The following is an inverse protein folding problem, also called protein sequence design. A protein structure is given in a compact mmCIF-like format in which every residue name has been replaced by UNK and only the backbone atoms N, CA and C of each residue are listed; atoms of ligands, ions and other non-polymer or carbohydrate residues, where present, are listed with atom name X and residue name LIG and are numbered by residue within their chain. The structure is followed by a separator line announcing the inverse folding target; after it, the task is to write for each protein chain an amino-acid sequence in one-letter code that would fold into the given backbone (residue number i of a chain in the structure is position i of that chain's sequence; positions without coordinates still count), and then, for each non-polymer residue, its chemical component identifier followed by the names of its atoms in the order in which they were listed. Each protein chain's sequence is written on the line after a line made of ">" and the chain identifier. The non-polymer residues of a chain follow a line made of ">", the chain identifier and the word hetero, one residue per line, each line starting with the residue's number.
data_IF_588692885114
#
_entry.id   IF_588692885114
#
_cell.length_a   1.000
_cell.length_b   1.000
_cell.length_c   1.000
_cell.angle_alpha   90.00
_cell.angle_beta   90.00
_cell.angle_gamma   90.00
#
_symmetry.space_group_name_H-M   'P 1'
#
loop_
_entity.id
_entity.type
_entity.pdbx_description
1 polymer ?
#
# COMPACT_ATOMS: atom_id res chain seq x y z
N UNK A 1 13.27 -4.50 -4.01
CA UNK A 1 13.14 -3.95 -2.49
C UNK A 1 13.32 -5.33 -1.44
N UNK A 2 14.31 -4.68 -0.64
CA UNK A 2 14.26 -6.16 0.19
C UNK A 2 13.76 -5.87 1.28
N UNK A 3 12.14 -5.26 1.31
CA UNK A 3 11.25 -5.50 2.10
C UNK A 3 10.25 -4.96 1.26
N UNK A 4 9.14 -5.62 1.14
CA UNK A 4 7.76 -4.98 0.18
C UNK A 4 6.89 -4.33 1.72
N UNK A 5 6.69 -2.98 1.68
CA UNK A 5 5.20 -2.16 2.25
C UNK A 5 4.56 -1.47 1.55
N UNK A 6 3.11 -1.76 2.27
CA UNK A 6 2.22 -1.26 2.29
C UNK A 6 1.75 -0.52 3.12
N UNK A 7 1.32 0.17 3.01
CA UNK A 7 0.99 1.38 4.03
C UNK A 7 1.59 0.93 5.63
N UNK A 8 2.49 1.10 5.32
CA UNK A 8 3.48 0.61 6.42
C UNK A 8 3.70 -0.63 7.30
N UNK A 9 2.79 -1.50 6.58
CA UNK A 9 3.12 -2.90 6.92
C UNK A 9 3.61 -3.57 5.93
N UNK A 10 4.49 -4.65 6.64
CA UNK A 10 5.13 -5.52 5.64
C UNK A 10 4.56 -6.66 4.79
N UNK A 11 4.76 -6.75 3.66
CA UNK A 11 3.97 -7.97 2.74
C UNK A 11 4.66 -8.62 2.62
N UNK A 12 6.00 -8.73 3.20
CA UNK A 12 6.89 -9.92 2.66
C UNK A 12 8.04 -10.28 4.29
N UNK A 13 7.50 -9.51 5.16
CA UNK A 13 8.03 -10.38 6.23
C UNK A 13 9.49 -10.46 6.19
N UNK A 14 9.75 -8.08 6.08
CA UNK A 14 10.88 -8.19 6.03
C UNK A 14 11.91 -8.80 5.36
N UNK A 15 11.67 -9.72 4.16
CA UNK A 15 12.31 -10.19 3.32
C UNK A 15 12.12 -9.36 1.69
N UNK A 16 13.00 -9.84 0.84
CA UNK A 16 13.48 -9.23 -0.42
C UNK A 16 12.18 -9.51 -1.55
N UNK A 17 11.74 -8.74 -1.76
CA UNK A 17 10.56 -8.64 -2.84
C UNK A 17 11.34 -8.19 -4.12
N UNK A 18 10.33 -8.98 -5.35
CA UNK A 18 10.51 -8.87 -6.60
C UNK A 18 9.51 -8.66 -7.37
N UNK A 19 9.23 -6.85 -8.39
CA UNK A 19 8.36 -6.30 -8.24
C UNK A 19 8.15 -6.01 -9.90
N UNK A 20 7.09 -6.36 -10.42
CA UNK A 20 6.83 -5.42 -11.94
C UNK A 20 5.38 -5.79 -12.47
N UNK A 21 5.31 -4.93 -13.80
CA UNK A 21 4.13 -4.02 -13.72
C UNK A 21 4.42 -4.46 -15.69
N UNK A 22 3.02 -4.34 -15.91
CA UNK A 22 3.18 -3.52 -17.45
C UNK A 22 1.91 -2.36 -17.42
N UNK A 23 1.63 -1.15 -17.93
CA UNK A 23 0.80 0.04 -18.03
C UNK A 23 0.89 0.24 -19.52
N UNK A 24 -0.99 0.70 -19.76
CA UNK A 24 -0.89 1.27 -21.10
C UNK A 24 -1.87 2.66 -20.99
N UNK A 25 -1.43 3.59 -21.50
CA UNK A 25 -1.85 4.69 -20.97
C UNK A 25 -2.18 5.27 -22.35
N UNK A 26 -3.51 6.57 -22.65
CA UNK A 26 -3.49 6.91 -24.03
C UNK A 26 -3.78 8.42 -23.37
N UNK A 27 -3.76 9.52 -24.87
CA UNK A 27 -3.76 10.93 -24.63
C UNK A 27 -5.14 11.42 -23.95
N UNK A 28 -5.71 10.68 -23.86
CA UNK A 28 -7.55 10.82 -23.41
C UNK A 28 -7.21 10.72 -21.50
N UNK A 29 -6.04 10.26 -21.13
CA UNK A 29 -5.96 10.29 -19.75
C UNK A 29 -6.40 8.88 -18.85
N UNK A 30 -6.96 7.88 -19.87
CA UNK A 30 -7.51 6.63 -19.43
C UNK A 30 -6.22 5.71 -19.68
N UNK A 31 -5.93 5.33 -18.50
CA UNK A 31 -4.80 3.94 -18.48
C UNK A 31 -5.80 2.74 -17.51
N UNK A 32 -4.94 1.80 -18.09
CA UNK A 32 -5.12 0.46 -17.68
C UNK A 32 -3.82 -0.22 -17.09
N UNK A 33 -3.28 -0.76 -16.39
CA UNK A 33 -2.37 -1.59 -16.03
C UNK A 33 -2.55 -2.90 -14.83
N UNK A 34 -1.35 -3.68 -15.01
CA UNK A 34 -1.25 -4.73 -13.90
C UNK A 34 0.19 -4.36 -13.30
N UNK A 35 0.26 -5.05 -11.90
CA UNK A 35 1.70 -5.42 -11.29
C UNK A 35 1.11 -6.76 -10.79
N UNK A 36 2.51 -7.55 -10.14
CA UNK A 36 3.24 -8.56 -9.10
C UNK A 36 4.20 -8.32 -8.58
N UNK A 37 3.56 -9.13 -7.19
CA UNK A 37 4.64 -9.32 -6.31
C UNK A 37 4.91 -10.63 -5.81
N UNK A 38 6.15 -10.89 -5.38
CA UNK A 38 5.95 -12.12 -4.19
C UNK A 38 5.57 -11.68 -2.47
N UNK A 39 4.83 -12.31 -1.74
CA UNK A 39 4.41 -12.12 -0.86
C UNK A 39 4.50 -12.72 0.49
N UNK A 40 4.75 -12.54 1.54
CA UNK A 40 4.91 -13.76 2.29
C UNK A 40 4.63 -13.25 3.77
N UNK A 41 3.27 -13.64 4.77
CA UNK A 41 3.15 -13.44 5.73
C UNK A 41 3.44 -13.99 7.15
N UNK A 42 3.76 -15.17 6.84
CA UNK A 42 4.05 -16.34 7.70
C UNK A 42 5.05 -17.31 6.93
N UNK A 43 5.55 -18.36 7.91
CA UNK A 43 6.56 -19.67 7.25
C UNK A 43 6.11 -20.67 6.52
N UNK A 44 4.67 -20.63 6.85
CA UNK A 44 3.71 -21.89 6.38
C UNK A 44 2.29 -21.06 6.02
N UNK A 45 2.32 -20.02 6.02
CA UNK A 45 0.97 -19.13 5.36
C UNK A 45 0.54 -19.99 3.70
N UNK A 46 -0.67 -19.42 2.89
CA UNK A 46 -0.78 -19.87 1.88
C UNK A 46 -0.54 -19.19 0.68
N UNK A 47 0.11 -17.57 0.61
CA UNK A 47 0.51 -16.93 0.18
C UNK A 47 1.70 -16.76 -0.23
N UNK A 48 1.83 -16.71 -1.60
CA UNK A 48 2.98 -16.33 -2.32
C UNK A 48 3.52 -15.60 -3.27
N UNK A 49 1.93 -14.74 -3.98
CA UNK A 49 2.30 -13.72 -5.00
C UNK A 49 1.14 -12.86 -4.36
N UNK A 50 1.16 -11.25 -5.07
CA UNK A 50 0.03 -10.26 -5.03
C UNK A 50 0.17 -9.92 -6.84
N UNK A 51 -1.26 -10.11 -7.04
CA UNK A 51 -1.29 -9.57 -8.40
C UNK A 51 -2.32 -8.80 -8.52
N UNK A 52 -2.19 -7.54 -9.06
CA UNK A 52 -3.24 -6.46 -9.34
C UNK A 52 -3.53 -6.20 -10.62
N UNK A 53 -4.73 -5.98 -10.92
CA UNK A 53 -5.15 -4.92 -11.96
C UNK A 53 -5.99 -3.96 -12.05
N UNK A 54 -5.25 -2.92 -12.38
CA UNK A 54 -5.90 -1.46 -12.23
C UNK A 54 -5.92 -0.62 -13.53
N UNK A 55 -7.05 -0.16 -13.88
CA UNK A 55 -7.38 0.82 -14.43
C UNK A 55 -7.94 2.43 -13.88
N UNK A 56 -7.96 3.55 -14.59
CA UNK A 56 -8.47 5.18 -14.63
C UNK A 56 -8.26 5.85 -15.32
N UNK A 57 -8.61 6.85 -14.78
CA UNK A 57 -8.15 8.09 -15.80
C UNK A 57 -8.19 9.20 -14.69
N UNK A 58 -6.86 10.07 -15.81
CA UNK A 58 -5.70 10.61 -14.81
C UNK A 58 -5.85 12.16 -15.69
N UNK A 59 -5.88 13.39 -15.34
CA UNK A 59 -5.49 14.45 -15.63
C UNK A 59 -5.50 15.84 -15.20
N UNK A 60 -5.41 16.81 -15.54
CA UNK A 60 -5.14 18.11 -15.05
C UNK A 60 -6.14 18.85 -15.40
N UNK A 61 -6.06 20.04 -14.56
CA UNK A 61 -7.29 20.93 -14.65
C UNK A 61 -6.42 22.11 -14.33
N UNK A 62 -5.81 23.72 -14.51
CA UNK A 62 -5.36 24.06 -14.56
C UNK A 62 -3.93 23.74 -13.84
N UNK A 63 -3.87 24.42 -11.81
CA UNK A 63 -3.01 24.09 -11.62
C UNK A 63 -3.12 22.40 -10.66
N UNK A 64 -3.84 21.68 -10.93
CA UNK A 64 -4.21 20.64 -10.20
C UNK A 64 -4.68 19.61 -11.13
N UNK A 65 -3.71 18.25 -10.57
CA UNK A 65 -3.70 17.02 -11.08
C UNK A 65 -4.80 16.37 -10.18
N UNK A 66 -5.38 15.61 -11.25
CA UNK A 66 -6.04 14.31 -10.38
C UNK A 66 -6.25 13.26 -11.10
N UNK A 67 -6.27 12.02 -10.29
CA UNK A 67 -6.49 10.33 -10.74
C UNK A 67 -7.33 10.03 -10.15
N UNK A 68 -8.49 9.20 -10.80
CA UNK A 68 -9.27 8.56 -10.23
C UNK A 68 -9.39 6.98 -11.24
N UNK A 69 -9.46 5.67 -9.95
CA UNK A 69 -8.99 4.59 -10.53
C UNK A 69 -10.09 3.57 -9.71
N UNK A 70 -9.82 2.20 -10.08
CA UNK A 70 -9.87 1.09 -9.53
C UNK A 70 -8.78 0.08 -9.38
N UNK A 71 -8.57 -0.37 -8.72
CA UNK A 71 -7.25 -1.33 -7.89
C UNK A 71 -7.94 -2.35 -7.50
N UNK A 72 -7.86 -3.99 -8.11
CA UNK A 72 -8.23 -5.12 -8.06
C UNK A 72 -6.82 -6.12 -7.02
N UNK A 73 -6.90 -5.99 -6.25
CA UNK A 73 -5.68 -7.58 -5.19
C UNK A 73 -6.61 -8.75 -5.53
N UNK A 74 -5.30 -9.23 -6.27
CA UNK A 74 -5.27 -10.54 -6.52
C UNK A 74 -4.00 -11.40 -5.32
N UNK A 75 -4.76 -12.34 -4.99
CA UNK A 75 -3.52 -13.80 -4.53
C UNK A 75 -3.91 -15.12 -4.50
N UNK A 76 -3.10 -15.42 -4.43
CA UNK A 76 -3.16 -17.31 -4.61
C UNK A 76 -4.75 -18.07 -4.14
N UNK A 77 -4.87 -18.65 -5.09
CA UNK A 77 -6.39 -18.85 -4.83
C UNK A 77 -7.30 -19.72 -3.65
N UNK A 78 -6.05 -20.14 -3.15
CA UNK A 78 -6.09 -20.38 -1.44
C UNK A 78 -6.11 -19.74 -0.30
N UNK A 79 -6.17 -19.14 -0.68
CA UNK A 79 -5.97 -17.52 -0.19
C UNK A 79 -7.20 -16.85 0.42
N UNK A 80 -8.04 -17.08 -0.51
CA UNK A 80 -9.53 -16.61 -0.65
C UNK A 80 -9.83 -15.18 -0.31
N UNK A 81 -8.56 -14.11 -0.17
CA UNK A 81 -8.81 -12.77 0.29
C UNK A 81 -8.40 -11.50 -1.02
N UNK A 82 -9.43 -11.81 -2.04
CA UNK A 82 -9.21 -11.24 -3.45
C UNK A 82 -9.92 -9.89 -2.66
N UNK A 83 -9.85 -8.79 -2.91
CA UNK A 83 -10.41 -7.43 -2.72
C UNK A 83 -9.92 -6.66 -3.54
N UNK A 84 -10.70 -5.20 -3.78
CA UNK A 84 -10.94 -4.12 -4.75
C UNK A 84 -10.82 -2.64 -4.15
N UNK A 85 -10.85 -1.84 -4.46
CA UNK A 85 -10.90 -0.67 -3.73
C UNK A 85 -10.86 0.29 -5.21
N UNK A 86 -12.02 1.39 -4.68
CA UNK A 86 -12.14 2.31 -5.45
C UNK A 86 -10.91 3.87 -4.96
N UNK A 87 -10.31 4.29 -6.08
CA UNK A 87 -9.16 5.55 -5.00
C UNK A 87 -9.20 6.44 -6.19
N UNK A 88 -9.45 7.99 -5.24
CA UNK A 88 -9.03 9.31 -5.95
C UNK A 88 -7.69 10.19 -5.32
N UNK A 89 -6.89 10.44 -6.39
CA UNK A 89 -5.81 11.46 -6.10
C UNK A 89 -5.78 12.49 -6.65
N UNK A 90 -5.68 13.74 -5.68
CA UNK A 90 -5.57 14.93 -6.08
C UNK A 90 -4.14 15.39 -5.83
N UNK A 91 -3.76 16.53 -6.62
CA UNK A 91 -2.53 17.31 -6.48
C UNK A 91 -2.55 18.73 -6.94
N UNK A 92 -1.12 19.34 -5.98
CA UNK A 92 -1.10 20.39 -6.37
C UNK A 92 0.32 20.55 -6.29
N UNK A 93 1.33 21.11 -7.23
CA UNK A 93 2.56 21.44 -6.87
C UNK A 93 3.41 19.91 -6.17
N UNK A 94 4.09 20.17 -5.40
CA UNK A 94 4.92 18.86 -4.97
C UNK A 94 3.47 18.46 -3.79
N UNK A 95 2.76 18.84 -3.60
CA UNK A 95 1.77 18.22 -2.56
C UNK A 95 0.68 16.48 -3.35
N UNK A 96 0.40 16.05 -2.78
CA UNK A 96 -1.19 15.12 -3.32
C UNK A 96 -1.80 14.44 -2.32
N UNK A 97 -2.82 14.41 -2.14
CA UNK A 97 -3.99 13.63 -1.11
C UNK A 97 -4.62 12.73 -2.30
N UNK A 98 -4.94 11.25 -1.38
CA UNK A 98 -5.36 10.26 -1.98
C UNK A 98 -6.25 9.59 -1.05
N UNK A 99 -7.41 9.30 -1.33
CA UNK A 99 -8.29 8.62 -0.86
C UNK A 99 -8.83 7.53 -1.69
N UNK A 100 -8.29 5.60 -0.81
CA UNK A 100 -8.71 4.47 -0.98
C UNK A 100 -10.07 4.06 -0.75
N UNK A 101 -11.29 3.52 -1.33
CA UNK A 101 -12.24 3.11 -0.59
C UNK A 101 -12.39 1.34 -0.29
N UNK A 102 -12.69 0.68 0.06
CA UNK A 102 -12.67 -0.75 -0.20
C UNK A 102 -14.31 -0.66 -0.85
N UNK A 103 -14.47 -1.56 -2.00
CA UNK A 103 -15.88 -1.84 -2.87
C UNK A 103 -16.25 -3.23 -2.05
N UNK A 104 -15.50 -4.27 -2.56
CA UNK A 104 -15.45 -5.50 -2.70
C UNK A 104 -14.57 -6.28 -1.94
N UNK A 105 -14.94 -7.26 -1.04
CA UNK A 105 -13.80 -8.06 -0.31
C UNK A 105 -14.54 -9.69 -0.95
N UNK A 106 -13.30 -10.50 -0.85
CA UNK A 106 -13.89 -12.01 -1.25
C UNK A 106 -14.36 -12.98 0.28
N UNK A 107 -13.34 -12.50 1.46
CA UNK A 107 -13.80 -13.02 2.88
C UNK A 107 -14.77 -13.02 3.44
N UNK A 108 -15.26 -14.03 3.76
CA UNK A 108 -16.59 -13.86 5.11
C UNK A 108 -16.28 -13.12 6.03
N UNK A 109 -17.77 -12.05 6.38
CA UNK A 109 -17.14 -11.19 7.72
C UNK A 109 -17.51 -11.86 8.91
N UNK A 110 -16.38 -11.87 9.90
CA UNK A 110 -16.52 -12.07 11.28
C UNK A 110 -17.21 -11.49 11.85
N UNK A 111 -17.71 -12.13 13.31
CA UNK A 111 -18.92 -11.64 13.79
C UNK A 111 -18.19 -10.18 14.70
N UNK A 112 -19.46 -9.06 13.85
CA UNK A 112 -19.06 -7.52 14.36
C UNK A 112 -18.19 -6.62 13.52
N UNK A 113 -17.79 -7.76 12.10
CA UNK A 113 -16.59 -7.20 11.12
C UNK A 113 -18.33 -6.27 10.17
N UNK A 114 -17.58 -5.24 9.24
CA UNK A 114 -18.31 -5.12 7.93
C UNK A 114 -16.94 -4.61 6.93
N UNK A 115 -17.03 -5.35 5.58
CA UNK A 115 -16.51 -5.13 4.85
C UNK A 115 -17.79 -4.95 3.68
N UNK A 116 -18.51 -3.92 3.61
CA UNK A 116 -19.04 -3.57 2.71
C UNK A 116 -18.21 -2.63 1.84
N UNK A 117 -19.44 -1.75 1.36
CA UNK A 117 -18.70 -0.43 0.07
C UNK A 117 -18.52 1.02 1.23
N UNK A 118 -17.26 1.26 0.93
CA UNK A 118 -16.42 2.37 2.02
C UNK A 118 -16.42 2.01 3.71
N UNK A 119 -16.74 1.01 4.05
CA UNK A 119 -16.38 0.70 5.31
C UNK A 119 -15.18 0.38 6.43
N UNK A 120 -14.50 -0.25 4.69
CA UNK A 120 -12.78 0.36 5.62
C UNK A 120 -12.26 1.45 4.32
N UNK A 121 -11.59 2.40 4.57
CA UNK A 121 -10.95 3.58 3.50
C UNK A 121 -9.22 3.42 4.25
N UNK A 122 -8.28 4.11 3.35
CA UNK A 122 -7.37 4.54 3.62
C UNK A 122 -7.25 6.04 2.96
N UNK A 123 -6.86 6.95 3.23
CA UNK A 123 -6.43 8.66 3.40
C UNK A 123 -4.66 8.73 3.43
N UNK A 124 -4.19 9.45 2.39
CA UNK A 124 -3.07 9.45 2.46
C UNK A 124 -2.35 10.80 2.12
N UNK A 125 -1.32 11.89 2.68
CA UNK A 125 -0.81 12.81 2.36
C UNK A 125 0.66 12.68 2.05
N UNK A 126 0.77 13.07 0.69
CA UNK A 126 2.22 12.90 0.25
C UNK A 126 2.99 14.30 -0.15
N UNK A 127 4.07 14.52 -0.33
CA UNK A 127 4.77 15.72 0.02
C UNK A 127 6.18 15.31 -0.99
N UNK A 128 6.42 16.30 -1.58
CA UNK A 128 7.92 15.64 -2.84
C UNK A 128 8.60 17.07 -2.93
N UNK A 129 10.06 17.03 -2.06
CA UNK A 129 10.83 17.83 -2.34
C UNK A 129 11.95 17.23 -3.55
N UNK A 130 12.25 18.32 -4.84
CA UNK A 130 13.31 17.87 -5.37
C UNK A 130 14.31 18.45 -4.93
N UNK A 131 15.53 18.23 -5.19
CA UNK A 131 16.71 18.60 -4.94
C UNK A 131 17.82 18.71 -6.09
N UNK A 132 18.75 19.98 -5.80
CA UNK A 132 19.50 20.34 -7.14
C UNK A 132 20.02 19.39 -7.36
N UNK A 133 20.26 18.18 -7.11
CA UNK A 133 21.33 16.85 -7.30
C UNK A 133 20.42 15.79 -8.24
N UNK A 134 19.06 16.08 -8.26
CA UNK A 134 18.02 16.03 -9.14
C UNK A 134 17.56 14.47 -8.22
N UNK A 135 18.07 14.50 -7.00
CA UNK A 135 17.03 13.65 -6.04
C UNK A 135 15.67 13.82 -5.74
N UNK A 136 15.32 12.87 -4.97
CA UNK A 136 13.98 13.97 -4.31
C UNK A 136 13.91 13.38 -3.15
N UNK A 137 13.23 14.22 -2.37
CA UNK A 137 13.13 13.75 -1.35
C UNK A 137 11.18 13.15 -0.80
N UNK A 138 10.77 12.74 -0.27
CA UNK A 138 9.19 11.79 0.02
C UNK A 138 9.14 12.19 1.40
N UNK A 139 8.39 12.54 1.92
CA UNK A 139 7.23 13.00 3.09
C UNK A 139 5.87 12.08 2.99
N UNK A 140 5.34 11.44 3.69
CA UNK A 140 4.56 10.40 3.44
C UNK A 140 3.64 10.16 5.03
N UNK A 141 2.39 10.49 4.99
CA UNK A 141 1.46 10.40 6.14
C UNK A 141 -0.01 9.34 5.41
N UNK A 142 -0.04 8.39 5.99
CA UNK A 142 -1.38 7.65 5.90
C UNK A 142 -1.98 6.83 6.90
N UNK A 143 -3.52 7.53 7.06
CA UNK A 143 -4.40 6.47 7.99
C UNK A 143 -5.47 5.77 7.45
N UNK A 144 -5.22 4.56 8.21
CA UNK A 144 -6.06 3.19 7.77
C UNK A 144 -6.99 2.85 8.54
N UNK A 145 -8.37 2.65 8.54
CA UNK A 145 -9.36 2.31 9.07
C UNK A 145 -10.24 1.42 8.63
N UNK A 146 -10.93 0.46 9.64
CA UNK A 146 -11.84 -0.41 9.03
C UNK A 146 -12.04 -1.87 9.29
N UNK A 147 -12.47 -2.32 10.26
CA UNK A 147 -12.48 -3.80 10.05
C UNK A 147 -11.57 -4.89 9.16
N UNK A 148 -12.09 -4.79 7.89
CA UNK A 148 -11.37 -5.52 6.61
C UNK A 148 -9.50 -5.47 7.48
N UNK A 149 -8.99 -4.24 7.91
CA UNK A 149 -7.18 -4.11 8.07
C UNK A 149 -7.10 -5.40 9.46
N UNK A 150 -7.65 -5.58 10.20
CA UNK A 150 -7.80 -6.73 11.26
C UNK A 150 -8.03 -8.19 10.52
N UNK A 151 -9.10 -8.51 9.43
CA UNK A 151 -8.85 -9.61 8.73
C UNK A 151 -7.50 -9.80 7.68
N UNK A 152 -7.44 -8.73 7.17
CA UNK A 152 -6.11 -8.82 6.00
C UNK A 152 -5.32 -8.83 6.79
N UNK A 153 -4.75 -8.14 7.49
CA UNK A 153 -3.19 -7.84 8.20
C UNK A 153 -3.31 -8.15 9.76
N UNK A 154 -4.41 -8.52 10.33
CA UNK A 154 -4.25 -8.80 12.02
C UNK A 154 -4.37 -7.39 12.54
N UNK A 155 -4.14 -5.83 12.21
CA UNK A 155 -3.60 -5.09 12.74
C UNK A 155 -5.17 -4.99 13.65
N UNK A 156 -5.00 -4.71 15.07
CA UNK A 156 -5.98 -4.99 16.26
C UNK A 156 -7.09 -3.39 15.68
N UNK A 157 -6.43 -2.41 15.77
CA UNK A 157 -6.76 -1.24 15.47
C UNK A 157 -6.59 -0.71 14.18
N UNK A 158 -7.19 1.04 14.00
CA UNK A 158 -7.04 1.91 12.92
C UNK A 158 -5.46 2.45 13.57
N UNK A 159 -4.77 2.75 12.10
CA UNK A 159 -3.29 3.55 12.20
C UNK A 159 -2.48 4.01 11.67
N UNK A 160 -2.10 5.09 11.67
CA UNK A 160 -1.22 5.71 11.11
C UNK A 160 0.29 4.80 10.34
N UNK A 161 0.59 5.42 8.92
CA UNK A 161 1.92 5.05 8.66
C UNK A 161 2.73 5.94 8.23
N UNK A 162 3.50 6.25 8.56
CA UNK A 162 4.59 7.63 8.32
C UNK A 162 5.92 7.47 7.66
N UNK A 163 6.45 7.54 6.54
CA UNK A 163 7.41 7.83 6.08
C UNK A 163 8.06 9.17 5.67
N UNK A 164 9.62 8.38 5.64
CA UNK A 164 10.87 9.62 4.63
C UNK A 164 11.20 8.83 3.71
N UNK A 165 11.40 8.94 2.44
CA UNK A 165 12.27 8.64 1.40
C UNK A 165 13.48 9.34 0.63
N UNK A 166 14.14 8.86 -0.01
CA UNK A 166 15.05 9.36 -0.92
C UNK A 166 15.35 8.30 -2.21
N UNK A 167 15.26 9.20 -3.60
CA UNK A 167 14.97 8.49 -4.81
C UNK A 167 16.14 9.35 -5.33
N UNK A 168 16.62 8.23 -6.48
CA UNK A 168 17.52 9.10 -7.85
C UNK A 168 17.88 7.98 -8.29
N UNK A 169 17.75 8.36 -9.92
CA UNK A 169 17.78 7.09 -11.08
C UNK A 169 17.84 5.82 -10.59
N UNK A 170 16.43 5.15 -10.44
CA UNK A 170 15.71 4.48 -10.38
C UNK A 170 16.35 3.65 -8.46
N UNK A 171 17.10 4.32 -7.50
CA UNK A 171 17.63 3.94 -6.77
C UNK A 171 16.54 4.62 -5.32
N UNK A 172 16.21 3.98 -4.51
CA UNK A 172 15.29 4.56 -3.20
C UNK A 172 15.51 3.77 -1.84
N UNK A 173 15.43 4.59 -0.95
CA UNK A 173 15.98 4.39 0.16
C UNK A 173 14.61 5.37 1.62
N UNK A 174 13.99 4.57 2.32
CA UNK A 174 12.69 4.50 2.97
C UNK A 174 13.22 4.06 4.01
N UNK A 175 12.52 5.49 5.65
CA UNK A 175 12.89 4.70 6.29
C UNK A 175 10.59 5.05 7.21
N UNK A 176 9.91 3.99 7.49
CA UNK A 176 8.72 3.78 7.84
C UNK A 176 8.40 3.27 8.83
N UNK A 177 7.31 3.54 9.85
CA UNK A 177 6.75 3.35 10.93
C UNK A 177 5.48 3.56 10.68
N UNK A 178 4.47 2.40 12.07
CA UNK A 178 3.43 2.85 11.72
C UNK A 178 2.77 3.11 13.25
N UNK A 179 2.08 3.61 13.72
CA UNK A 179 1.14 3.55 15.30
C UNK A 179 0.64 2.46 15.56
N UNK A 180 1.15 1.28 15.56
CA UNK A 180 0.64 -0.15 15.72
C UNK A 180 1.87 -0.57 17.34
N UNK A 181 1.37 -0.98 17.78
CA UNK A 181 1.94 -1.30 19.57
C UNK A 181 1.99 -2.64 19.32
N UNK A 182 2.43 -3.49 20.55
CA UNK A 182 2.66 -4.56 20.32
C UNK A 182 1.38 -5.25 21.00
N UNK A 183 0.85 -4.87 21.73
CA UNK A 183 -0.66 -4.66 22.12
C UNK A 183 -1.67 -4.08 22.69
N UNK A 184 -2.34 -3.77 21.03
CA UNK A 184 -3.32 -2.21 21.03
C UNK A 184 -4.52 -2.88 21.79
N UNK A 185 -4.82 -3.54 21.88
CA UNK A 185 -6.30 -4.16 22.42
C UNK A 185 -6.48 -4.70 23.96
N UNK A 186 -4.70 -4.47 24.18
CA UNK A 186 -4.63 -4.70 26.02
C UNK A 186 -5.23 -5.99 26.59
N UNK A 187 -5.30 -6.91 25.85
CA UNK A 187 -5.26 -8.17 26.57
C UNK A 187 -3.83 -9.25 26.88
N UNK A 188 -2.77 -8.73 26.75
CA UNK A 188 -1.32 -8.95 27.23
C UNK A 188 -1.07 -10.21 26.15
N UNK A 189 -1.35 -10.14 25.01
CA UNK A 189 -0.95 -10.94 24.20
C UNK A 189 -0.21 -10.22 22.67
N UNK A 190 0.66 -10.36 22.52
CA UNK A 190 1.58 -9.59 21.37
C UNK A 190 -0.14 -10.04 20.15
N UNK A 191 0.29 -8.38 19.16
CA UNK A 191 -0.83 -8.55 18.17
C UNK A 191 -0.55 -9.31 16.70
N UNK A 192 -1.04 -9.71 16.13
CA UNK A 192 -0.37 -10.64 14.86
C UNK A 192 0.44 -9.67 14.04
N UNK A 193 -0.14 -8.53 13.69
CA UNK A 193 0.55 -7.10 13.32
C UNK A 193 1.89 -7.45 13.67
N UNK A 194 1.87 -7.29 14.94
CA UNK A 194 3.49 -6.85 15.28
C UNK A 194 4.32 -7.90 15.53
N UNK A 195 3.39 -9.38 15.39
CA UNK A 195 4.54 -10.38 15.66
C UNK A 195 5.18 -10.96 14.72
N UNK A 196 6.79 -11.22 15.32
CA UNK A 196 7.61 -12.44 14.99
C UNK A 196 8.39 -11.07 13.67
N UNK A 197 8.55 -11.46 12.58
CA UNK A 197 8.89 -10.96 11.93
C UNK A 197 8.50 -9.71 11.17
N UNK A 198 7.47 -9.52 11.40
CA UNK A 198 6.46 -8.64 10.48
C UNK A 198 6.50 -7.28 11.36
N UNK A 199 7.01 -7.18 12.92
CA UNK A 199 7.18 -5.82 13.65
C UNK A 199 6.89 -4.95 12.99
N UNK A 200 5.64 -4.81 12.83
CA UNK A 200 5.10 -3.68 11.94
C UNK A 200 4.94 -2.32 12.92
N UNK A 201 5.06 -2.52 14.49
CA UNK A 201 4.71 -1.54 14.74
C UNK A 201 6.65 -0.84 15.08
N UNK A 202 7.55 -1.76 14.98
CA UNK A 202 8.95 -1.37 14.65
C UNK A 202 9.16 -0.58 13.38
N UNK A 203 9.76 0.31 13.53
CA UNK A 203 11.25 1.68 12.47
C UNK A 203 11.70 0.17 11.60
N UNK A 204 11.15 0.54 10.03
CA UNK A 204 11.87 -0.55 9.48
C UNK A 204 12.40 0.53 8.64
N UNK A 205 13.98 0.04 7.83
CA UNK A 205 14.55 0.87 6.54
C UNK A 205 14.90 -0.18 5.60
N UNK A 206 14.07 0.03 4.34
CA UNK A 206 13.55 -0.07 2.88
C UNK A 206 14.97 0.32 1.82
N UNK A 207 15.00 -0.57 1.66
CA UNK A 207 15.98 -0.10 -0.12
C UNK A 207 15.60 -0.88 -1.24
N UNK A 208 15.13 0.08 -2.37
CA UNK A 208 15.09 -0.68 -3.29
C UNK A 208 15.32 0.28 -5.02
N UNK A 209 15.53 -0.56 -6.13
CA UNK A 209 16.27 -0.11 -7.38
C UNK A 209 14.61 -0.58 -8.29
N UNK A 210 14.82 0.12 -9.14
CA UNK A 210 13.37 -0.35 -10.05
C UNK A 210 14.12 0.43 -11.57
N UNK A 211 13.67 -0.01 -12.64
CA UNK A 211 13.76 0.49 -14.12
C UNK A 211 12.47 0.24 -14.51
N UNK A 212 12.34 1.32 -15.99
CA UNK A 212 11.40 1.35 -16.38
C UNK A 212 11.75 0.72 -18.18
N UNK A 213 11.05 -0.22 -19.22
CA UNK A 213 10.87 0.08 -20.08
C UNK A 213 9.92 0.69 -21.15
N UNK A 214 10.32 1.37 -22.06
CA UNK A 214 9.19 1.24 -23.31
C UNK A 214 9.05 0.42 -24.22
N UNK A 215 7.73 -0.01 -24.51
CA UNK A 215 7.52 -1.31 -25.28
C UNK A 215 7.12 -0.58 -26.75
#
# INVERSE_FOLDING_TARGET
>A
TNNYIWRGLTQSISEAAVQGGIDYADDSGFYIGTWASNVSYDSDDVYSYEHDIYFGYAGEAGDISYDIGYLYYNYDSNAGFDFGELYGTVGVGNFSATLSLLVNAEPDEGPGQDFGFAEASYTSLDYVIPLESGAEIGLHAGFHEGDFMYAFNGATDDYWDLNISIAKDGFSAMVTTTTLGDDDDGDGVEDYASMGARDNDEIKFVVGYSMDFEL
#
